data_IF_905280073438
#
_entry.id   IF_905280073438
#
_cell.length_a   1.000
_cell.length_b   1.000
_cell.length_c   1.000
_cell.angle_alpha   90.00
_cell.angle_beta   90.00
_cell.angle_gamma   90.00
#
_symmetry.space_group_name_H-M   'P 1'
#
loop_
_entity.id
_entity.type
_entity.pdbx_description
1 polymer ?
#
# COMPACT_ATOMS: atom_id res chain seq x y z
N UNK A 1 8.96 -16.70 24.19
CA UNK A 1 8.20 -17.01 25.16
C UNK A 1 6.96 -15.97 25.47
N UNK A 2 5.99 -16.04 24.90
CA UNK A 2 4.55 -15.20 24.64
C UNK A 2 4.17 -14.49 26.16
N UNK A 3 3.88 -13.23 26.31
CA UNK A 3 3.97 -12.44 27.61
C UNK A 3 2.37 -12.88 28.21
N UNK A 4 2.03 -12.77 29.12
CA UNK A 4 0.62 -13.08 29.67
C UNK A 4 -0.34 -12.54 29.15
N UNK A 5 0.08 -11.10 28.84
CA UNK A 5 -1.30 -10.60 27.44
C UNK A 5 -1.28 -11.57 26.18
N UNK A 6 -0.31 -11.72 25.96
CA UNK A 6 -0.70 -12.57 24.35
C UNK A 6 -0.93 -14.14 24.51
N UNK A 7 -1.02 -14.88 25.85
CA UNK A 7 -1.66 -15.76 25.88
C UNK A 7 -3.11 -15.78 26.42
N UNK A 8 -3.65 -14.48 27.07
CA UNK A 8 -4.84 -14.30 27.25
C UNK A 8 -5.74 -13.58 25.75
N UNK A 9 -4.78 -12.84 25.09
CA UNK A 9 -5.57 -12.45 23.65
C UNK A 9 -5.67 -13.55 22.57
N UNK A 10 -4.55 -14.93 22.82
CA UNK A 10 -5.04 -15.86 22.07
C UNK A 10 -5.93 -16.89 22.37
N UNK A 11 -6.17 -16.85 23.79
CA UNK A 11 -7.26 -17.51 24.09
C UNK A 11 -8.72 -17.14 23.89
N UNK A 12 -8.91 -15.57 23.72
CA UNK A 12 -10.03 -14.98 23.58
C UNK A 12 -10.62 -15.10 21.42
N UNK A 13 -9.51 -15.27 21.12
CA UNK A 13 -9.04 -15.23 20.22
C UNK A 13 -9.57 -16.51 19.32
N UNK A 14 -9.25 -17.40 20.14
CA UNK A 14 -9.84 -18.99 20.19
C UNK A 14 -11.33 -19.52 20.25
N UNK A 15 -11.65 -18.74 20.89
CA UNK A 15 -12.96 -18.46 21.75
C UNK A 15 -14.29 -17.71 21.12
N UNK A 16 -13.14 -17.04 19.90
CA UNK A 16 -14.38 -15.73 18.83
C UNK A 16 -14.59 -16.67 17.86
N UNK A 17 -13.20 -17.24 17.40
CA UNK A 17 -13.59 -18.20 16.08
C UNK A 17 -13.95 -19.43 15.88
N UNK A 18 -14.35 -19.86 17.65
CA UNK A 18 -15.36 -21.09 17.84
C UNK A 18 -16.51 -20.83 17.74
N UNK A 19 -16.72 -19.86 17.63
CA UNK A 19 -18.14 -19.07 18.29
C UNK A 19 -18.92 -18.53 16.76
N UNK A 20 -17.86 -17.84 15.89
CA UNK A 20 -18.51 -17.29 14.58
C UNK A 20 -18.81 -17.98 13.72
N UNK A 21 -19.95 -18.13 13.63
CA UNK A 21 -20.54 -18.86 12.11
C UNK A 21 -20.07 -19.03 10.95
N UNK A 22 -19.27 -17.68 10.68
CA UNK A 22 -18.57 -17.39 9.40
C UNK A 22 -16.87 -16.83 10.13
N UNK A 23 -16.27 -16.83 8.97
CA UNK A 23 -15.20 -16.24 9.22
C UNK A 23 -14.82 -15.35 7.76
N UNK A 24 -14.87 -14.28 7.40
CA UNK A 24 -14.28 -13.70 6.34
C UNK A 24 -13.03 -13.52 6.26
N UNK A 25 -12.10 -13.81 5.07
CA UNK A 25 -10.97 -13.78 4.92
C UNK A 25 -10.61 -12.76 3.80
N UNK A 26 -10.14 -11.47 3.77
CA UNK A 26 -10.09 -10.72 2.83
C UNK A 26 -9.64 -11.17 1.16
N UNK A 27 -8.59 -12.09 1.44
CA UNK A 27 -7.66 -12.63 0.13
C UNK A 27 -7.42 -14.20 0.53
N UNK A 28 -7.55 -14.70 -0.57
CA UNK A 28 -7.39 -16.77 -0.24
C UNK A 28 -6.16 -16.78 0.25
N UNK A 29 -4.90 -16.28 0.38
CA UNK A 29 -3.62 -16.31 1.22
C UNK A 29 -4.15 -15.61 2.15
N UNK A 30 -5.22 -15.04 2.77
CA UNK A 30 -5.01 -14.77 3.93
C UNK A 30 -6.22 -16.03 4.91
N UNK A 31 -7.10 -16.17 4.16
CA UNK A 31 -7.74 -17.85 4.16
C UNK A 31 -7.07 -18.78 4.35
N UNK A 32 -5.71 -19.13 3.50
CA UNK A 32 -5.18 -20.26 3.96
C UNK A 32 -4.58 -20.60 4.75
N UNK A 33 -3.34 -18.94 5.38
CA UNK A 33 -3.20 -18.30 6.60
C UNK A 33 -4.04 -19.04 7.95
N UNK A 34 -5.03 -18.43 8.21
CA UNK A 34 -6.12 -18.60 9.15
C UNK A 34 -6.32 -20.26 8.98
N UNK A 35 -6.38 -21.06 8.23
CA UNK A 35 -6.61 -22.92 8.29
C UNK A 35 -5.36 -23.60 8.82
N UNK A 36 -4.27 -22.61 8.61
CA UNK A 36 -3.29 -23.23 8.76
C UNK A 36 -2.80 -22.63 10.26
N UNK A 37 -2.86 -21.85 10.59
CA UNK A 37 -2.68 -21.18 12.06
C UNK A 37 -3.79 -21.51 13.40
N UNK A 38 -4.89 -21.81 12.74
CA UNK A 38 -6.02 -22.10 13.79
C UNK A 38 -6.71 -23.28 13.36
N UNK A 39 -6.30 -24.34 13.55
CA UNK A 39 -7.10 -25.64 13.93
C UNK A 39 -8.64 -25.65 14.88
N UNK A 40 -8.65 -24.62 14.90
CA UNK A 40 -10.40 -24.60 15.44
C UNK A 40 -11.60 -24.34 14.11
N UNK A 41 -10.54 -23.76 13.24
CA UNK A 41 -11.24 -23.21 11.55
C UNK A 41 -11.40 -24.70 11.25
N UNK A 42 -13.31 -24.84 10.55
CA UNK A 42 -13.10 -25.41 9.36
C UNK A 42 -13.33 -24.76 7.94
N UNK A 43 -12.70 -25.58 6.77
CA UNK A 43 -12.66 -24.79 5.72
C UNK A 43 -13.95 -24.13 5.10
N UNK A 44 -15.36 -24.87 5.34
CA UNK A 44 -16.05 -24.44 4.78
C UNK A 44 -17.18 -23.08 6.11
N UNK A 45 -16.14 -22.78 6.94
CA UNK A 45 -16.88 -21.42 7.53
C UNK A 45 -15.74 -20.20 7.30
N UNK A 46 -14.99 -20.85 6.47
CA UNK A 46 -13.76 -19.48 6.03
C UNK A 46 -14.05 -19.28 4.56
N UNK A 47 -14.67 -18.16 4.50
CA UNK A 47 -15.48 -17.74 3.26
C UNK A 47 -13.72 -16.80 2.72
N UNK A 48 -13.95 -16.17 1.38
CA UNK A 48 -13.07 -15.23 1.07
C UNK A 48 -13.78 -14.25 0.18
N UNK A 49 -14.03 -12.49 1.12
CA UNK A 49 -14.09 -11.87 0.37
C UNK A 49 -13.54 -10.42 0.06
N UNK A 50 -13.36 -10.41 -1.29
CA UNK A 50 -11.69 -9.27 -1.19
C UNK A 50 -13.12 -7.96 -0.95
N UNK A 51 -11.53 -7.25 -0.64
CA UNK A 51 -12.05 -5.82 -0.17
C UNK A 51 -12.29 -4.74 -1.40
N UNK A 52 -12.81 -3.75 -1.36
CA UNK A 52 -13.38 -3.14 -2.46
C UNK A 52 -13.16 -1.27 -1.59
N UNK A 53 -12.76 -0.36 -2.92
CA UNK A 53 -12.65 1.00 -2.99
C UNK A 53 -14.16 1.27 -2.89
N UNK A 54 -14.67 2.51 -2.50
CA UNK A 54 -15.39 3.46 -2.57
C UNK A 54 -15.38 4.00 -4.08
N UNK A 55 -16.69 4.59 -5.16
CA UNK A 55 -16.79 5.11 -5.79
C UNK A 55 -15.59 6.33 -5.75
N UNK A 56 -14.83 6.80 -6.65
CA UNK A 56 -14.46 8.27 -6.90
C UNK A 56 -14.99 9.03 -7.80
N UNK A 57 -15.42 10.39 -7.15
CA UNK A 57 -15.85 11.20 -7.98
C UNK A 57 -14.51 12.19 -8.19
N UNK A 58 -13.58 11.57 -8.35
CA UNK A 58 -12.30 12.67 -8.52
C UNK A 58 -12.45 13.65 -10.07
N UNK A 59 -12.45 15.13 -9.73
CA UNK A 59 -12.38 15.64 -10.95
C UNK A 59 -10.97 15.39 -11.78
N UNK A 60 -10.59 16.52 -13.02
CA UNK A 60 -9.59 15.54 -13.80
C UNK A 60 -8.51 15.90 -13.28
N UNK A 61 -7.68 14.87 -13.38
CA UNK A 61 -5.96 15.03 -13.72
C UNK A 61 -5.40 16.05 -12.73
N UNK A 62 -5.70 16.75 -14.11
CA UNK A 62 -4.90 18.61 -14.06
C UNK A 62 -5.43 19.71 -13.37
N UNK A 63 -6.63 19.36 -13.09
CA UNK A 63 -7.02 20.43 -11.51
C UNK A 63 -6.77 19.94 -10.49
N UNK A 64 -6.73 18.51 -9.98
CA UNK A 64 -6.38 18.13 -8.83
C UNK A 64 -4.58 18.34 -8.53
N UNK A 65 -4.06 18.50 -9.82
CA UNK A 65 -2.50 18.69 -9.63
C UNK A 65 -2.30 20.20 -9.63
N UNK A 66 -3.14 20.95 -10.42
CA UNK A 66 -3.04 22.29 -10.13
C UNK A 66 -3.12 22.80 -8.77
N UNK A 67 -4.38 22.46 -7.86
CA UNK A 67 -5.30 22.79 -6.76
C UNK A 67 -4.28 22.13 -5.70
N UNK A 68 -3.10 21.27 -5.89
CA UNK A 68 -2.06 20.85 -4.91
C UNK A 68 -0.92 21.58 -5.40
N UNK A 69 -0.70 22.22 -6.27
CA UNK A 69 0.39 23.37 -6.46
C UNK A 69 1.05 22.40 -7.56
N UNK A 70 0.74 21.30 -8.41
CA UNK A 70 1.31 20.47 -9.02
C UNK A 70 1.39 21.26 -10.40
N UNK A 71 2.30 20.77 -11.23
CA UNK A 71 2.23 20.86 -12.98
C UNK A 71 2.00 19.51 -13.83
N UNK A 72 1.22 19.56 -14.73
CA UNK A 72 0.93 18.43 -15.54
C UNK A 72 2.20 17.40 -16.31
N UNK A 73 3.47 18.40 -16.09
CA UNK A 73 4.83 17.23 -16.46
C UNK A 73 5.54 17.17 -14.84
N UNK A 74 4.39 16.96 -14.11
CA UNK A 74 5.19 16.35 -12.75
C UNK A 74 4.52 14.44 -12.52
N UNK A 75 5.44 13.77 -12.53
CA UNK A 75 5.36 12.49 -12.14
C UNK A 75 5.33 12.34 -10.55
N UNK A 76 3.57 12.14 -10.09
CA UNK A 76 3.30 12.30 -8.86
C UNK A 76 3.26 10.73 -8.30
N UNK A 77 4.51 10.24 -7.52
CA UNK A 77 4.31 9.19 -6.44
C UNK A 77 3.97 8.75 -5.47
N UNK A 78 2.68 8.65 -5.18
CA UNK A 78 1.73 8.63 -3.97
C UNK A 78 2.39 7.35 -3.05
N UNK A 79 1.80 7.87 -1.67
CA UNK A 79 1.95 6.92 -0.85
C UNK A 79 0.86 7.04 0.41
N UNK A 80 -0.14 6.77 0.77
CA UNK A 80 -1.17 7.33 1.58
C UNK A 80 -1.54 6.08 2.43
N UNK A 81 -1.68 6.56 3.63
CA UNK A 81 -2.28 5.57 4.77
C UNK A 81 -1.51 5.28 5.81
N UNK A 82 -1.30 4.30 6.45
CA UNK A 82 -0.47 4.09 7.75
C UNK A 82 0.82 3.79 7.14
N UNK A 83 2.25 4.36 7.63
CA UNK A 83 2.90 3.59 7.62
C UNK A 83 3.25 3.32 8.89
N UNK A 84 3.17 1.53 9.31
CA UNK A 84 3.18 0.96 10.67
C UNK A 84 4.44 -0.13 10.75
N UNK A 85 3.97 -0.72 11.50
CA UNK A 85 4.85 -2.11 11.70
C UNK A 85 4.68 -2.67 10.47
N UNK A 86 3.54 -3.12 9.80
CA UNK A 86 3.10 -4.01 8.43
C UNK A 86 3.87 -3.27 6.92
N UNK A 87 4.57 -1.98 7.18
CA UNK A 87 4.63 -1.22 6.40
C UNK A 87 6.47 -1.41 5.78
N UNK A 88 6.85 -1.45 4.76
CA UNK A 88 8.57 -1.06 4.33
C UNK A 88 8.98 0.30 4.10
N UNK A 89 9.23 1.12 4.92
CA UNK A 89 9.20 2.23 4.65
C UNK A 89 10.69 2.39 4.32
N UNK A 90 11.89 1.39 4.14
CA UNK A 90 13.33 1.10 3.84
C UNK A 90 13.08 2.23 2.17
N UNK A 91 12.57 0.87 1.84
CA UNK A 91 13.07 1.04 -0.08
C UNK A 91 12.14 2.64 -0.12
N UNK A 92 11.17 2.82 0.55
CA UNK A 92 10.54 3.99 0.36
C UNK A 92 11.48 5.26 0.51
N UNK A 93 12.33 5.46 1.53
CA UNK A 93 13.19 6.17 1.98
C UNK A 93 14.28 5.99 0.82
N UNK A 94 14.76 5.30 0.57
CA UNK A 94 16.00 4.57 -0.28
C UNK A 94 15.63 5.64 -1.79
N UNK A 95 14.63 4.86 -2.09
CA UNK A 95 14.07 5.78 -3.56
C UNK A 95 14.27 7.15 -3.58
N UNK A 96 13.61 7.74 -2.58
CA UNK A 96 13.20 9.08 -2.48
C UNK A 96 14.86 9.97 -2.25
N UNK A 97 15.50 9.42 -2.05
CA UNK A 97 16.76 10.07 -2.12
C UNK A 97 17.49 9.95 -3.24
N UNK A 98 17.33 8.34 -4.07
CA UNK A 98 18.32 8.45 -5.49
C UNK A 98 17.94 9.11 -6.29
N UNK A 99 15.96 9.76 -6.20
CA UNK A 99 15.57 10.43 -7.42
C UNK A 99 15.27 11.61 -6.95
N UNK A 100 16.34 12.22 -5.86
CA UNK A 100 15.92 13.54 -5.14
C UNK A 100 16.76 14.73 -6.45
N UNK A 101 17.31 14.13 -7.44
CA UNK A 101 17.75 15.29 -8.62
C UNK A 101 16.65 14.71 -9.80
N UNK A 102 16.05 14.22 -9.84
CA UNK A 102 14.63 14.41 -10.75
C UNK A 102 13.62 15.30 -10.52
N UNK A 103 13.84 16.57 -11.45
CA UNK A 103 12.85 17.45 -11.19
C UNK A 103 11.41 16.74 -11.30
N UNK A 104 11.02 16.15 -12.25
CA UNK A 104 9.96 16.11 -12.38
C UNK A 104 9.00 14.44 -11.66
N UNK A 105 9.97 14.18 -11.13
CA UNK A 105 9.69 12.95 -10.21
C UNK A 105 9.46 13.55 -8.70
N UNK A 106 7.62 13.80 -8.44
CA UNK A 106 7.41 14.12 -7.13
C UNK A 106 6.96 13.11 -5.90
N UNK A 107 7.21 13.05 -4.52
CA UNK A 107 6.54 11.77 -3.61
C UNK A 107 5.36 13.02 -3.06
N UNK A 108 4.29 12.57 -2.94
CA UNK A 108 3.18 13.01 -2.31
C UNK A 108 3.39 11.68 -1.27
N UNK A 109 2.90 11.68 -0.07
CA UNK A 109 2.98 11.01 1.23
C UNK A 109 2.04 11.46 2.16
N UNK A 110 1.15 10.99 2.29
CA UNK A 110 0.16 11.14 3.35
C UNK A 110 -0.81 10.01 4.36
N UNK A 111 -0.32 10.65 5.33
CA UNK A 111 -0.83 9.51 6.16
C UNK A 111 0.02 9.37 7.69
N UNK A 112 0.07 8.38 8.71
CA UNK A 112 0.54 8.14 9.83
C UNK A 112 1.10 6.89 10.23
N UNK A 113 1.37 6.60 11.77
CA UNK A 113 2.43 5.79 12.06
C UNK A 113 3.63 5.65 12.24
N UNK A 114 3.93 4.51 12.96
CA UNK A 114 4.83 4.58 14.13
C UNK A 114 6.55 4.80 13.07
N UNK A 115 6.45 4.24 11.89
CA UNK A 115 7.86 4.63 11.10
C UNK A 115 7.74 5.49 10.22
N UNK A 116 6.43 6.54 10.24
CA UNK A 116 6.55 7.83 9.80
C UNK A 116 7.19 9.15 10.41
N UNK A 117 7.97 8.54 11.75
CA UNK A 117 9.07 10.00 11.50
C UNK A 117 10.18 9.64 11.05
N UNK A 118 10.52 8.38 10.98
CA UNK A 118 11.67 8.10 10.05
C UNK A 118 11.51 8.69 8.71
N UNK A 119 10.24 8.62 7.85
CA UNK A 119 10.49 9.41 6.91
C UNK A 119 10.27 11.06 6.39
N UNK A 120 9.57 11.68 7.54
CA UNK A 120 9.40 12.78 7.85
C UNK A 120 11.20 13.60 7.70
N UNK A 121 11.81 12.86 8.47
CA UNK A 121 13.27 12.88 9.18
C UNK A 121 14.02 13.01 7.26
N UNK A 122 13.79 12.03 6.59
CA UNK A 122 14.61 11.91 5.30
C UNK A 122 14.23 13.14 4.40
N UNK A 123 12.86 13.47 4.24
CA UNK A 123 11.97 14.41 3.85
C UNK A 123 12.51 15.74 4.16
N UNK A 124 12.68 15.95 5.13
CA UNK A 124 13.33 17.58 5.22
C UNK A 124 14.56 17.89 4.27
N UNK A 125 15.09 17.01 3.93
CA UNK A 125 16.33 17.51 3.13
C UNK A 125 16.03 17.20 1.42
N UNK A 126 14.63 16.78 1.16
CA UNK A 126 14.36 15.84 0.11
C UNK A 126 13.21 17.00 -0.76
N UNK A 127 14.13 17.88 -1.76
CA UNK A 127 12.90 19.07 -2.55
C UNK A 127 11.62 18.45 -3.26
N UNK A 128 12.08 17.19 -4.02
CA UNK A 128 10.67 16.19 -4.75
C UNK A 128 10.03 15.35 -3.49
N UNK A 129 9.96 15.68 -1.81
CA UNK A 129 9.16 15.30 -1.15
C UNK A 129 8.13 16.39 -0.61
N UNK A 130 6.96 16.33 -0.52
CA UNK A 130 6.14 16.44 0.16
C UNK A 130 5.31 15.64 0.88
N UNK A 131 5.20 15.88 2.43
CA UNK A 131 4.51 14.94 3.75
C UNK A 131 3.16 16.24 3.83
N UNK A 132 2.20 15.20 4.03
CA UNK A 132 0.83 15.64 3.88
C UNK A 132 0.38 15.16 5.98
N UNK A 133 -0.83 15.65 6.35
CA UNK A 133 -1.13 15.23 7.47
C UNK A 133 -2.01 14.09 6.32
N UNK A 134 -3.16 13.18 7.58
CA UNK A 134 -3.85 11.62 6.79
C UNK A 134 -4.79 12.86 6.18
N UNK A 135 -4.80 12.14 4.91
CA UNK A 135 -6.35 12.68 4.23
C UNK A 135 -7.12 11.32 4.12
N UNK A 136 -9.03 12.29 3.78
CA UNK A 136 -9.70 11.63 4.02
C UNK A 136 -10.91 12.20 2.87
N UNK A 137 -11.57 11.30 2.73
CA UNK A 137 -13.10 12.26 1.53
C UNK A 137 -12.47 12.64 0.17
N UNK A 138 -13.20 13.87 -0.15
CA UNK A 138 -12.73 15.08 -1.33
C UNK A 138 -10.65 15.08 -1.33
N UNK A 139 -10.30 15.42 0.15
CA UNK A 139 -9.08 15.60 -0.50
C UNK A 139 -8.10 14.28 -0.61
N UNK A 140 -8.46 13.21 -0.13
CA UNK A 140 -7.70 11.95 -0.54
C UNK A 140 -8.17 11.75 -2.07
N UNK A 141 -9.07 11.74 -2.27
CA UNK A 141 -9.89 11.24 -3.77
C UNK A 141 -8.94 12.26 -4.62
N UNK A 142 -8.95 13.64 -4.57
CA UNK A 142 -8.08 14.68 -5.30
C UNK A 142 -6.37 14.73 -5.77
N UNK A 143 -5.83 13.65 -4.51
CA UNK A 143 -4.39 13.45 -3.87
C UNK A 143 -4.39 12.02 -5.08
N UNK A 144 -5.30 11.32 -4.96
CA UNK A 144 -5.62 10.27 -6.09
C UNK A 144 -5.49 10.64 -7.48
N UNK A 145 -6.31 11.40 -7.79
CA UNK A 145 -6.47 12.12 -8.98
C UNK A 145 -5.26 12.74 -9.39
N UNK A 146 -4.55 13.51 -8.80
CA UNK A 146 -3.48 14.02 -8.85
C UNK A 146 -2.23 13.34 -9.36
N UNK A 147 -2.31 11.99 -8.90
CA UNK A 147 -0.90 11.04 -8.83
C UNK A 147 -0.72 10.34 -10.07
N UNK A 148 0.37 9.78 -10.60
CA UNK A 148 0.81 8.90 -11.66
C UNK A 148 1.16 7.12 -11.05
N UNK A 149 1.14 7.37 -10.27
CA UNK A 149 1.38 5.71 -9.59
C UNK A 149 1.36 5.73 -8.05
N UNK A 150 0.97 4.81 -8.17
CA UNK A 150 0.84 4.24 -5.95
C UNK A 150 1.79 3.09 -5.41
N UNK A 151 2.19 3.67 -4.58
CA UNK A 151 3.09 2.19 -3.63
C UNK A 151 2.27 1.60 -2.75
N UNK A 152 2.54 0.57 -2.81
CA UNK A 152 1.89 -0.26 -1.62
C UNK A 152 2.85 -1.19 -1.31
N UNK A 153 2.84 -1.04 0.11
CA UNK A 153 4.20 -1.68 0.36
C UNK A 153 3.69 -2.73 1.66
N UNK A 154 4.26 -3.95 2.00
CA UNK A 154 4.25 -4.72 3.10
C UNK A 154 5.64 -5.71 3.75
N UNK A 155 6.12 -5.69 4.96
CA UNK A 155 6.68 -5.97 5.19
C UNK A 155 7.06 -7.22 5.40
N UNK A 156 8.40 -7.37 4.98
CA UNK A 156 8.26 -9.07 5.38
C UNK A 156 7.76 -10.20 6.29
N UNK A 157 7.80 -11.30 6.02
CA UNK A 157 6.95 -12.42 6.93
C UNK A 157 5.20 -12.13 6.85
N UNK A 158 4.79 -11.15 6.48
CA UNK A 158 3.26 -10.75 6.35
C UNK A 158 2.64 -11.04 5.79
N UNK A 159 2.83 -11.84 4.92
CA UNK A 159 2.30 -12.94 3.68
C UNK A 159 1.29 -13.88 4.22
N UNK A 160 0.11 -13.34 4.25
CA UNK A 160 -1.54 -14.03 4.31
C UNK A 160 -2.04 -13.36 5.87
N UNK A 161 -1.18 -12.51 6.28
CA UNK A 161 -1.65 -11.60 7.74
C UNK A 161 -2.11 -10.36 7.28
N UNK A 162 -1.87 -9.62 6.07
CA UNK A 162 -2.60 -8.91 5.97
C UNK A 162 -2.54 -8.29 4.21
N UNK A 163 -3.88 -7.43 4.33
CA UNK A 163 -4.62 -7.32 3.29
C UNK A 163 -4.55 -5.69 2.48
N UNK A 164 -3.45 -5.17 2.01
CA UNK A 164 -3.32 -2.96 2.62
C UNK A 164 -4.61 -2.87 1.14
N UNK A 165 -5.13 -2.42 2.12
CA UNK A 165 -6.07 -1.60 1.39
C UNK A 165 -6.42 -0.42 0.76
N UNK A 166 -5.44 0.71 0.31
CA UNK A 166 -4.73 1.33 -0.57
C UNK A 166 -4.53 0.63 -1.58
N UNK A 167 -4.09 -1.04 -2.52
CA UNK A 167 -4.38 -1.02 -3.55
C UNK A 167 -5.61 -1.13 -4.06
N UNK A 168 -6.87 -1.13 -3.70
CA UNK A 168 -8.25 -0.87 -3.97
C UNK A 168 -8.53 0.08 -4.65
N UNK A 169 -7.88 1.23 -3.38
CA UNK A 169 -7.97 2.82 -3.80
C UNK A 169 -7.16 2.93 -4.39
N UNK A 170 -6.05 2.84 -4.95
CA UNK A 170 -5.37 3.25 -5.91
C UNK A 170 -5.60 2.78 -7.54
N UNK A 171 -6.32 1.51 -7.40
CA UNK A 171 -7.15 1.18 -8.79
C UNK A 171 -8.41 1.73 -9.18
N UNK A 172 -8.97 1.97 -7.83
CA UNK A 172 -10.77 2.66 -8.25
C UNK A 172 -9.57 4.44 -8.80
N UNK A 173 -8.62 4.88 -8.42
CA UNK A 173 -8.40 6.16 -9.02
C UNK A 173 -7.42 6.29 -10.76
N UNK A 174 -7.86 5.03 -11.19
CA UNK A 174 -7.01 4.21 -12.46
C UNK A 174 -5.18 4.58 -12.21
N UNK A 175 -4.60 4.50 -11.04
CA UNK A 175 -3.46 4.31 -10.84
C UNK A 175 -2.41 3.08 -11.25
N UNK A 176 -1.47 2.63 -11.99
CA UNK A 176 -0.70 1.83 -11.28
C UNK A 176 -0.41 1.83 -10.48
N UNK A 177 0.04 0.67 -10.00
CA UNK A 177 1.00 0.46 -8.79
C UNK A 177 2.50 -0.05 -8.78
N UNK A 178 3.11 0.36 -7.45
CA UNK A 178 4.48 -0.75 -7.47
C UNK A 178 4.63 -1.46 -5.99
N UNK A 179 3.98 -2.71 -5.73
CA UNK A 179 3.89 -3.64 -4.60
C UNK A 179 5.53 -3.80 -4.43
N UNK A 180 6.00 -3.01 -2.69
CA UNK A 180 7.03 -3.50 -2.31
C UNK A 180 6.50 -4.60 -1.30
N UNK A 181 7.17 -5.66 -1.62
CA UNK A 181 6.53 -7.43 -1.03
C UNK A 181 7.46 -8.20 -1.07
N UNK A 182 7.12 -9.21 -0.58
CA UNK A 182 7.65 -10.57 -0.60
C UNK A 182 7.08 -11.00 -2.41
N UNK A 183 7.72 -11.80 -3.09
CA UNK A 183 7.16 -12.04 -4.77
C UNK A 183 6.67 -12.90 -4.50
N UNK A 184 5.52 -14.12 -3.47
CA UNK A 184 4.84 -15.07 -3.29
C UNK A 184 3.67 -14.19 -2.79
N UNK A 185 3.66 -13.27 -2.83
CA UNK A 185 2.45 -12.67 -1.63
C UNK A 185 1.41 -12.56 -2.55
N UNK A 186 -0.24 -12.42 -1.96
CA UNK A 186 -0.95 -12.12 -2.85
C UNK A 186 -0.84 -10.57 -3.47
N UNK A 187 -0.57 -9.87 -3.33
CA UNK A 187 -0.16 -8.74 -4.00
C UNK A 187 0.64 -8.66 -4.76
N UNK A 188 1.26 -9.32 -4.76
CA UNK A 188 2.41 -9.42 -6.41
C UNK A 188 1.98 -10.27 -7.13
N UNK A 189 0.91 -11.54 -6.90
CA UNK A 189 0.38 -12.19 -8.04
C UNK A 189 -0.52 -11.38 -8.47
N UNK A 190 -1.64 -10.21 -7.60
CA UNK A 190 -2.72 -9.80 -8.28
C UNK A 190 -2.29 -8.50 -9.07
N UNK A 191 -1.05 -7.81 -8.68
CA UNK A 191 -0.22 -7.04 -9.54
C UNK A 191 -0.28 -7.22 -11.49
N UNK A 192 0.74 -8.99 -11.25
CA UNK A 192 1.06 -9.41 -12.36
C UNK A 192 0.01 -9.92 -12.91
N UNK A 193 -0.73 -10.47 -12.68
CA UNK A 193 -2.13 -10.95 -12.78
C UNK A 193 -2.82 -9.72 -13.98
N UNK A 194 -3.58 -8.81 -12.80
CA UNK A 194 -4.19 -7.54 -13.77
C UNK A 194 -3.32 -6.83 -14.61
N UNK A 195 -2.13 -7.10 -14.60
CA UNK A 195 -1.49 -5.96 -15.52
C UNK A 195 -1.36 -4.74 -14.70
N UNK A 196 -1.95 -4.49 -13.62
CA UNK A 196 -1.81 -2.83 -12.99
C UNK A 196 -0.85 -2.78 -12.08
N UNK A 197 0.68 -3.50 -12.10
CA UNK A 197 1.89 -2.75 -11.92
C UNK A 197 3.15 -4.01 -11.93
N UNK A 198 3.92 -3.51 -11.09
CA UNK A 198 5.13 -3.86 -10.78
C UNK A 198 5.41 -4.72 -9.59
N UNK A 199 6.27 -5.31 -9.40
CA UNK A 199 6.86 -5.90 -7.63
C UNK A 199 8.08 -5.71 -7.54
N UNK A 200 8.07 -5.09 -6.22
CA UNK A 200 9.56 -5.20 -5.94
C UNK A 200 10.24 -5.37 -4.58
N UNK A 201 11.08 -6.37 -4.13
CA UNK A 201 11.13 -6.55 -2.82
C UNK A 201 11.43 -5.89 -1.58
N UNK A 202 11.11 -6.16 -0.92
CA UNK A 202 11.20 -5.62 0.56
C UNK A 202 12.63 -5.18 0.72
N UNK A 203 12.85 -3.72 1.07
CA UNK A 203 13.74 -3.25 1.45
C UNK A 203 14.87 -2.93 -0.15
N UNK A 204 14.46 -3.30 -1.22
CA UNK A 204 15.04 -3.16 -2.20
C UNK A 204 14.57 -1.46 -2.87
N UNK A 205 15.44 -0.38 -2.42
CA UNK A 205 15.08 1.05 -3.06
C UNK A 205 15.58 1.09 -4.29
N UNK A 206 16.63 0.10 -4.99
CA UNK A 206 17.59 0.57 -5.85
C UNK A 206 16.49 0.33 -6.88
N UNK A 207 15.79 -0.86 -6.84
CA UNK A 207 14.57 -1.56 -7.88
C UNK A 207 13.56 -0.51 -7.53
N UNK A 208 12.80 0.06 -6.20
CA UNK A 208 11.55 0.64 -6.39
C UNK A 208 11.99 1.76 -7.36
N UNK A 209 13.44 2.81 -6.79
CA UNK A 209 13.74 3.71 -8.08
C UNK A 209 13.40 3.73 -9.52
N UNK A 210 14.34 2.36 -10.15
CA UNK A 210 14.16 1.95 -11.18
C UNK A 210 12.66 1.84 -11.49
N UNK A 211 11.92 1.42 -10.79
CA UNK A 211 10.53 1.00 -11.32
C UNK A 211 9.74 2.40 -12.06
N UNK A 212 9.94 3.80 -10.87
CA UNK A 212 9.67 4.48 -10.82
C UNK A 212 9.92 5.12 -12.01
N UNK A 213 11.31 5.10 -12.57
CA UNK A 213 11.83 5.85 -14.06
C UNK A 213 11.22 4.72 -14.80
N UNK A 214 10.83 3.76 -15.20
CA UNK A 214 10.40 2.60 -15.90
C UNK A 214 9.08 3.67 -16.23
N UNK A 215 8.20 3.46 -15.52
CA UNK A 215 6.56 3.97 -15.00
C UNK A 215 6.54 5.55 -15.77
N UNK A 216 7.46 6.28 -15.45
CA UNK A 216 7.91 7.77 -15.76
C UNK A 216 8.09 7.61 -17.31
N UNK A 217 9.21 6.99 -17.72
CA UNK A 217 9.47 6.82 -19.02
C UNK A 217 7.98 6.23 -20.17
N UNK A 218 7.80 5.33 -19.24
CA UNK A 218 5.96 4.73 -20.10
C UNK A 218 5.33 4.26 -19.23
N UNK A 219 4.45 5.08 -19.52
CA UNK A 219 3.02 5.21 -18.02
C UNK A 219 2.26 4.13 -18.49
N UNK A 220 2.02 2.59 -17.70
CA UNK A 220 0.80 2.02 -17.69
C UNK A 220 -0.52 2.78 -17.31
N UNK A 221 -1.92 2.51 -18.06
CA UNK A 221 -3.05 3.32 -18.31
C UNK A 221 -3.65 1.43 -17.59
N UNK A 222 -4.17 1.91 -16.28
CA UNK A 222 -5.14 0.73 -15.97
C UNK A 222 -6.41 1.18 -16.19
N UNK A 223 -6.91 0.16 -16.75
CA UNK A 223 -8.42 0.39 -17.21
C UNK A 223 -9.71 -0.24 -16.06
#
# INVERSE_FOLDING_TARGET
EGSTVSNVMQRINRSLFQRAESVVALTDEMREYLLRSRPELSADRVVTISNWAHEATAGSKSAARAELGYTDEDFIVAYFGNIGICQDETALIQAMNQLADHKNIKFLIAGHGNKMPSVRQAAERLPNVRICDFLTGTAFEHAVAASSCGIVSLEKGLTGMCAPSKYYSYLQGGLPIIAVTEANSYLAREAQKERVGNTVLVGDGNSLAAEILALYASPIEVQ
#
